data_IF_260867903344
#
_entry.id   IF_260867903344
#
_cell.length_a   1.000
_cell.length_b   1.000
_cell.length_c   1.000
_cell.angle_alpha   90.00
_cell.angle_beta   90.00
_cell.angle_gamma   90.00
#
_symmetry.space_group_name_H-M   'P 1'
#
loop_
_entity.id
_entity.type
_entity.pdbx_description
1 polymer ?
#
# COMPACT_ATOMS: atom_id res chain seq x y z
N UNK A 1 21.41 5.41 2.29
CA UNK A 1 19.97 5.41 3.36
C UNK A 1 19.09 5.63 2.13
N UNK A 2 17.89 5.25 1.43
CA UNK A 2 17.29 6.00 0.40
C UNK A 2 16.10 6.24 1.17
N UNK A 3 15.01 7.35 0.72
CA UNK A 3 14.13 7.88 0.55
C UNK A 3 13.32 6.59 1.24
N UNK A 4 13.25 5.71 0.62
CA UNK A 4 12.38 4.38 0.85
C UNK A 4 12.69 4.02 2.09
N UNK A 5 13.92 3.66 2.25
CA UNK A 5 14.95 2.83 3.71
C UNK A 5 14.00 4.11 4.80
N UNK A 6 14.09 5.82 4.44
CA UNK A 6 13.84 6.46 5.51
C UNK A 6 12.46 6.64 5.81
N UNK A 7 11.86 6.23 4.81
CA UNK A 7 10.06 5.85 4.78
C UNK A 7 9.97 4.77 5.90
N UNK A 8 10.16 4.19 5.61
CA UNK A 8 10.46 2.68 6.01
C UNK A 8 10.63 2.64 7.26
N UNK A 9 11.54 3.00 7.69
CA UNK A 9 12.27 3.50 9.11
C UNK A 9 10.80 4.05 10.04
N UNK A 10 10.81 5.42 9.41
CA UNK A 10 9.82 6.51 9.66
C UNK A 10 8.78 5.53 10.45
N UNK A 11 7.97 4.56 9.18
CA UNK A 11 6.62 3.76 9.65
C UNK A 11 7.00 2.48 10.69
N UNK A 12 8.33 2.39 10.88
CA UNK A 12 8.49 0.87 11.65
C UNK A 12 8.88 1.80 12.86
N UNK A 13 8.83 2.99 13.28
CA UNK A 13 9.32 3.81 14.59
C UNK A 13 8.14 4.23 14.59
N UNK A 14 7.03 4.89 13.97
CA UNK A 14 5.66 4.93 14.38
C UNK A 14 4.69 3.88 14.75
N UNK A 15 5.02 2.67 14.49
CA UNK A 15 3.71 1.63 14.71
C UNK A 15 4.51 0.97 16.20
N UNK A 16 6.19 1.01 15.81
CA UNK A 16 6.94 0.55 17.50
C UNK A 16 6.42 1.11 18.78
N UNK A 17 5.50 3.01 18.75
CA UNK A 17 5.32 3.61 19.81
C UNK A 17 4.06 3.07 20.21
N UNK A 18 3.16 2.02 19.68
CA UNK A 18 1.98 1.75 19.84
C UNK A 18 2.31 -0.20 19.99
N UNK A 19 3.86 -0.50 20.27
CA UNK A 19 3.80 -2.14 20.86
C UNK A 19 3.61 -2.80 19.25
N UNK A 20 3.11 -2.56 18.09
CA UNK A 20 3.26 -2.87 16.91
C UNK A 20 4.65 -3.66 15.82
N UNK A 21 4.36 -4.72 15.54
CA UNK A 21 5.49 -4.74 15.01
C UNK A 21 4.48 -5.59 13.24
N UNK A 22 4.67 -5.73 12.33
CA UNK A 22 4.82 -5.98 11.21
C UNK A 22 5.61 -5.62 10.01
N UNK A 23 5.72 -7.42 9.17
CA UNK A 23 6.68 -7.18 8.03
C UNK A 23 5.83 -6.68 7.08
N UNK A 24 5.98 -5.82 6.27
CA UNK A 24 5.08 -5.37 4.94
C UNK A 24 6.00 -4.74 3.91
N UNK A 25 7.11 -5.89 3.76
CA UNK A 25 8.10 -5.69 2.23
C UNK A 25 7.38 -6.65 1.65
N UNK A 26 6.90 -6.49 0.16
CA UNK A 26 6.86 -7.46 -0.52
C UNK A 26 7.80 -6.72 -1.83
N UNK A 27 7.61 -7.94 -3.04
CA UNK A 27 8.62 -7.25 -4.03
C UNK A 27 7.33 -7.26 -5.05
N UNK A 28 7.66 -6.76 -5.91
CA UNK A 28 6.16 -6.36 -7.30
C UNK A 28 5.75 -7.20 -7.52
N UNK A 29 6.16 -8.44 -7.89
CA UNK A 29 5.63 -9.82 -8.36
C UNK A 29 4.70 -10.33 -7.27
N UNK A 30 5.24 -10.43 -6.12
CA UNK A 30 4.28 -10.59 -4.96
C UNK A 30 3.31 -9.61 -5.06
N UNK A 31 3.53 -8.48 -4.62
CA UNK A 31 2.43 -7.80 -4.61
C UNK A 31 1.24 -7.44 -5.75
N UNK A 32 1.48 -7.82 -6.69
CA UNK A 32 0.57 -8.31 -7.93
C UNK A 32 -0.56 -9.07 -8.40
N UNK A 33 -0.36 -10.06 -6.72
CA UNK A 33 -1.29 -11.36 -6.49
C UNK A 33 -2.25 -11.28 -6.76
N UNK A 34 -3.11 -11.69 -7.70
CA UNK A 34 -4.32 -11.44 -7.78
C UNK A 34 -5.25 -12.78 -8.02
N UNK A 35 -5.85 -13.00 -6.50
CA UNK A 35 -6.65 -14.20 -5.86
C UNK A 35 -8.00 -14.05 -5.74
N UNK A 36 -8.68 -14.10 -6.93
CA UNK A 36 -10.18 -14.19 -6.61
C UNK A 36 -11.08 -15.04 -6.31
N UNK A 37 -10.25 -16.60 -5.74
CA UNK A 37 -10.53 -17.82 -5.32
C UNK A 37 -11.33 -18.55 -6.78
N UNK A 38 -10.70 -17.83 -7.83
CA UNK A 38 -11.05 -18.81 -9.62
C UNK A 38 -10.12 -18.78 -9.70
N UNK A 39 -8.81 -17.71 -9.78
CA UNK A 39 -7.93 -17.88 -10.46
C UNK A 39 -6.89 -17.26 -9.90
N UNK A 40 -5.28 -17.88 -9.37
CA UNK A 40 -4.15 -17.06 -8.63
C UNK A 40 -2.89 -16.97 -9.27
N UNK A 41 -3.14 -15.56 -9.97
CA UNK A 41 -2.16 -15.23 -10.70
C UNK A 41 -1.58 -13.93 -10.13
N UNK A 42 -0.37 -13.61 -10.94
CA UNK A 42 0.97 -12.72 -10.61
C UNK A 42 0.35 -11.89 -12.36
N UNK A 43 0.02 -10.30 -11.61
CA UNK A 43 -0.40 -9.43 -12.44
C UNK A 43 1.02 -8.44 -13.18
N UNK A 44 2.10 -8.75 -12.62
CA UNK A 44 3.25 -8.56 -12.44
C UNK A 44 4.71 -9.61 -12.60
N UNK A 45 5.15 -8.95 -14.23
CA UNK A 45 5.67 -10.47 -14.62
C UNK A 45 7.31 -9.89 -15.20
N UNK A 46 7.53 -8.42 -15.35
CA UNK A 46 8.46 -7.52 -15.62
C UNK A 46 9.82 -7.96 -14.62
N UNK A 47 10.93 -7.45 -15.61
CA UNK A 47 12.32 -7.84 -15.08
C UNK A 47 13.04 -7.21 -13.23
N UNK A 48 12.40 -5.94 -13.45
CA UNK A 48 12.49 -5.42 -12.78
C UNK A 48 11.50 -5.68 -11.32
N UNK A 49 11.86 -6.53 -10.70
CA UNK A 49 11.35 -7.05 -9.59
C UNK A 49 11.55 -6.22 -8.05
N UNK A 50 11.30 -4.98 -8.11
CA UNK A 50 11.69 -4.12 -6.59
C UNK A 50 11.21 -4.70 -5.29
N UNK A 51 11.77 -4.30 -4.53
CA UNK A 51 10.86 -4.09 -2.95
C UNK A 51 9.96 -3.01 -2.95
N UNK A 52 8.52 -3.52 -2.34
CA UNK A 52 7.90 -2.33 -1.77
C UNK A 52 7.18 -2.80 -0.50
N UNK A 53 6.57 -1.33 -0.37
CA UNK A 53 5.57 -1.78 1.19
C UNK A 53 4.36 -1.88 0.46
N UNK A 54 4.15 -3.30 1.05
CA UNK A 54 2.14 -3.85 1.02
C UNK A 54 1.29 -2.37 1.29
N UNK A 55 0.55 -1.79 0.96
CA UNK A 55 -0.56 -1.26 1.55
C UNK A 55 -1.28 -1.76 2.40
N UNK A 56 -2.06 -3.05 1.65
CA UNK A 56 -2.93 -3.90 2.24
C UNK A 56 -2.12 -4.26 3.77
N UNK A 57 -1.01 -4.56 3.65
CA UNK A 57 -0.88 -4.94 5.15
C UNK A 57 -0.75 -4.07 6.04
N UNK A 58 0.12 -3.02 5.63
CA UNK A 58 0.44 -1.86 6.49
C UNK A 58 -0.91 -1.15 6.86
N UNK A 59 -1.95 -1.20 6.57
CA UNK A 59 -3.42 -0.53 7.01
C UNK A 59 -3.77 -1.39 7.63
N UNK A 60 -4.04 -2.82 7.29
CA UNK A 60 -5.17 -3.52 7.79
C UNK A 60 -4.13 -3.93 9.03
N UNK A 61 -2.77 -4.63 9.19
CA UNK A 61 -2.64 -4.76 10.51
C UNK A 61 -1.71 -4.24 11.10
N UNK A 62 -1.36 -2.73 10.48
CA UNK A 62 -0.18 -1.78 11.04
C UNK A 62 -1.24 -0.68 11.49
N UNK A 63 -1.86 0.10 10.44
CA UNK A 63 -2.48 1.11 11.35
C UNK A 63 -3.36 1.12 11.65
N UNK A 64 -4.35 0.64 11.20
CA UNK A 64 -5.51 0.14 11.80
C UNK A 64 -5.68 -0.51 13.44
N UNK A 65 -4.69 -1.15 13.97
CA UNK A 65 -4.06 -1.34 15.20
C UNK A 65 -3.88 -0.65 15.85
N UNK A 66 -2.83 0.45 15.73
CA UNK A 66 -2.86 1.94 16.04
C UNK A 66 -4.17 2.89 16.36
N UNK A 67 -4.99 2.92 15.72
CA UNK A 67 -6.15 3.62 15.47
C UNK A 67 -6.99 2.75 16.42
N UNK A 68 -6.98 1.63 16.66
CA UNK A 68 -7.66 0.77 17.91
C UNK A 68 -9.47 0.70 17.25
N UNK A 69 -9.06 0.48 16.35
CA UNK A 69 -10.88 -0.02 15.19
C UNK A 69 -11.02 -1.45 15.36
N UNK A 70 -12.23 -1.37 16.38
CA UNK A 70 -12.60 -2.74 17.10
C UNK A 70 -13.55 -3.46 15.67
N UNK A 71 -13.96 -2.91 15.16
CA UNK A 71 -14.47 -3.78 13.79
C UNK A 71 -14.16 -3.38 12.53
N UNK A 72 -13.58 -4.20 11.65
CA UNK A 72 -13.14 -4.37 10.52
C UNK A 72 -13.97 -3.20 9.59
N UNK A 73 -14.94 -3.25 9.53
CA UNK A 73 -16.03 -1.96 9.35
C UNK A 73 -16.19 -0.48 9.14
N UNK A 74 -15.66 0.02 10.26
CA UNK A 74 -15.91 0.80 10.86
C UNK A 74 -14.86 1.81 10.28
N UNK A 75 -13.99 1.29 9.80
CA UNK A 75 -12.47 2.13 8.96
C UNK A 75 -12.13 1.53 7.86
N UNK A 76 -12.78 1.40 6.47
CA UNK A 76 -11.97 0.25 5.55
C UNK A 76 -11.45 1.71 4.89
N UNK A 77 -9.99 1.73 4.99
CA UNK A 77 -8.92 2.04 4.20
C UNK A 77 -8.70 1.09 3.21
N UNK A 78 -9.21 2.03 1.77
CA UNK A 78 -9.22 1.65 0.65
C UNK A 78 -7.83 1.76 0.48
N UNK A 79 -6.50 0.38 -0.09
CA UNK A 79 -5.31 0.53 0.04
C UNK A 79 -5.22 0.24 -1.78
N UNK A 80 -4.14 0.86 -2.21
CA UNK A 80 -3.33 0.62 -3.17
C UNK A 80 -2.65 -1.09 -2.88
N UNK A 81 -2.21 -1.72 -3.84
CA UNK A 81 -1.45 -2.63 -3.46
C UNK A 81 -0.13 -2.86 -3.01
N UNK A 82 0.28 -1.53 -3.79
CA UNK A 82 2.04 -1.39 -3.52
C UNK A 82 2.20 0.08 -3.59
N UNK A 83 3.52 0.55 -2.39
CA UNK A 83 4.20 1.93 -2.60
C UNK A 83 5.73 1.32 -2.20
N UNK A 84 6.55 2.27 -2.75
CA UNK A 84 7.73 2.73 -3.43
C UNK A 84 8.10 4.08 -3.46
N UNK A 85 9.01 4.14 -3.26
CA UNK A 85 9.95 5.51 -3.60
C UNK A 85 11.12 5.13 -4.54
N UNK A 86 11.40 5.79 -5.55
CA UNK A 86 12.04 5.82 -6.68
C UNK A 86 13.42 6.25 -5.79
N UNK A 87 14.91 6.60 -6.88
CA UNK A 87 15.96 7.08 -7.08
C UNK A 87 15.69 8.41 -7.14
N UNK A 88 15.02 9.37 -7.28
CA UNK A 88 14.27 10.26 -7.68
C UNK A 88 13.62 11.05 -6.84
N UNK A 89 13.35 10.37 -5.56
CA UNK A 89 12.30 11.26 -4.65
C UNK A 89 11.10 10.91 -5.51
N UNK A 90 10.38 10.44 -6.10
CA UNK A 90 8.91 9.90 -6.76
C UNK A 90 8.39 8.99 -5.83
N UNK A 91 7.25 9.39 -5.53
CA UNK A 91 6.40 8.15 -4.58
C UNK A 91 5.91 7.72 -5.65
N UNK A 92 5.30 6.05 -5.46
CA UNK A 92 4.76 5.21 -6.52
C UNK A 92 3.74 5.09 -5.60
N UNK A 93 2.66 5.64 -6.00
CA UNK A 93 1.09 4.03 -4.98
C UNK A 93 0.94 3.55 -6.05
N UNK A 94 0.93 1.97 -6.13
CA UNK A 94 0.43 1.42 -7.36
C UNK A 94 -0.67 0.18 -7.06
N UNK A 95 -1.53 0.53 -8.28
CA UNK A 95 -2.78 -0.36 -8.04
C UNK A 95 -2.40 -1.37 -9.40
N UNK A 96 -2.38 -2.71 -9.30
CA UNK A 96 -2.30 -3.55 -9.80
C UNK A 96 -3.83 -4.29 -10.60
N UNK A 97 -3.94 -3.94 -11.77
CA UNK A 97 -5.47 -4.42 -12.41
C UNK A 97 -5.20 -5.48 -13.25
N UNK A 98 -6.10 -6.60 -13.34
CA UNK A 98 -6.23 -7.42 -14.73
C UNK A 98 -6.80 -7.16 -15.79
N UNK A 99 -7.47 -6.22 -15.80
CA UNK A 99 -8.30 -5.42 -17.20
C UNK A 99 -7.98 -4.82 -17.32
N UNK A 100 -7.93 -4.06 -19.01
CA UNK A 100 -8.03 -2.65 -19.79
C UNK A 100 -8.74 -1.76 -19.03
N UNK A 101 -7.73 -0.42 -18.53
CA UNK A 101 -8.70 1.01 -18.23
C UNK A 101 -8.53 1.34 -19.60
N UNK A 102 -9.49 1.35 -20.22
CA UNK A 102 -10.37 2.03 -21.28
C UNK A 102 -11.16 3.64 -20.90
N UNK A 103 -10.96 4.60 -22.05
CA UNK A 103 -10.85 5.73 -21.25
C UNK A 103 -12.79 6.07 -20.87
N UNK A 104 -13.45 5.19 -21.51
CA UNK A 104 -14.87 5.09 -20.39
C UNK A 104 -15.24 4.24 -19.48
N UNK A 105 -14.02 3.92 -19.11
CA UNK A 105 -14.15 3.25 -17.37
C UNK A 105 -13.78 4.10 -16.27
N UNK A 106 -14.28 5.34 -16.25
CA UNK A 106 -14.29 6.40 -15.30
C UNK A 106 -14.32 6.09 -13.98
N UNK A 107 -15.43 4.97 -13.52
CA UNK A 107 -15.75 4.75 -11.93
C UNK A 107 -14.35 3.14 -11.19
N UNK A 108 -13.72 2.85 -12.82
CA UNK A 108 -12.26 2.26 -11.96
C UNK A 108 -10.92 3.42 -12.14
N UNK A 109 -11.16 4.17 -12.44
CA UNK A 109 -10.23 5.75 -12.17
C UNK A 109 -10.52 5.70 -11.39
N UNK A 110 -11.96 6.58 -11.05
CA UNK A 110 -12.06 6.78 -9.62
C UNK A 110 -11.88 6.25 -8.68
N UNK A 111 -12.30 4.96 -8.51
CA UNK A 111 -11.34 3.92 -7.28
C UNK A 111 -10.40 3.88 -6.71
N UNK A 112 -9.39 4.23 -8.01
CA UNK A 112 -7.90 3.53 -8.12
C UNK A 112 -7.59 5.07 -7.14
N UNK A 113 -8.09 6.17 -8.22
CA UNK A 113 -7.78 7.73 -7.58
C UNK A 113 -8.24 7.85 -5.81
N UNK A 114 -9.32 7.44 -5.17
CA UNK A 114 -10.03 7.19 -3.79
C UNK A 114 -9.03 6.49 -3.16
N UNK A 115 -8.17 5.16 -3.59
CA UNK A 115 -7.53 4.57 -2.85
C UNK A 115 -6.26 5.72 -2.80
N UNK A 116 -5.67 5.46 -3.67
CA UNK A 116 -4.64 6.67 -3.61
C UNK A 116 -4.60 7.78 -2.64
N UNK A 117 -5.92 8.42 -2.49
CA UNK A 117 -5.66 9.76 -1.42
C UNK A 117 -5.80 9.28 0.13
N UNK A 118 -6.37 8.23 0.07
CA UNK A 118 -7.01 7.15 1.64
C UNK A 118 -5.45 7.06 1.68
N UNK A 119 -4.73 6.53 1.08
CA UNK A 119 -3.33 6.01 1.11
C UNK A 119 -2.78 6.95 1.84
N UNK A 120 -2.55 8.02 0.49
CA UNK A 120 -1.50 9.43 1.13
C UNK A 120 -1.87 10.00 2.20
N UNK A 121 -3.35 10.09 3.02
CA UNK A 121 -3.73 10.40 4.43
C UNK A 121 -3.37 9.64 4.71
N UNK A 122 -3.26 8.35 5.10
CA UNK A 122 -2.69 7.36 6.28
C UNK A 122 -1.40 7.32 6.43
N UNK A 123 -0.39 7.40 4.83
CA UNK A 123 1.15 7.86 4.97
C UNK A 123 1.35 9.63 6.23
N UNK A 124 0.44 10.55 5.53
CA UNK A 124 0.89 11.90 6.14
C UNK A 124 0.15 11.45 7.63
N UNK A 125 -0.92 11.05 8.32
CA UNK A 125 -0.79 10.94 9.64
C UNK A 125 0.00 9.92 10.31
N UNK A 126 0.13 8.75 10.36
CA UNK A 126 1.91 8.42 10.61
C UNK A 126 3.11 9.38 9.98
N UNK A 127 3.30 10.10 9.29
CA UNK A 127 4.68 10.82 9.19
C UNK A 127 4.54 12.42 10.18
N UNK A 128 2.95 12.83 9.93
CA UNK A 128 3.58 14.55 10.74
C UNK A 128 2.89 13.88 11.94
N UNK A 129 2.55 12.94 12.85
CA UNK A 129 2.45 12.79 14.43
C UNK A 129 3.85 12.83 14.74
N UNK A 130 4.77 13.20 14.40
CA UNK A 130 6.48 13.19 14.58
C UNK A 130 6.97 15.15 14.97
#
# INVERSE_FOLDING_TARGET
MTNFEVFKDAVKKYLSECDISISCDLTLHEASLNNDGKVCRYLYNGDRNLTVVSMDILAKQGYKAVKGVKDPRENPINTVDAFLINKDNEWYLIEFKDCVIKAGKQAVKDNIIKKAYANWYMIMDMCITY
#
